data_IF_305710525562
#
_entry.id   IF_305710525562
#
_cell.length_a   1.000
_cell.length_b   1.000
_cell.length_c   1.000
_cell.angle_alpha   90.00
_cell.angle_beta   90.00
_cell.angle_gamma   90.00
#
_symmetry.space_group_name_H-M   'P 1'
#
loop_
_entity.id
_entity.type
_entity.pdbx_description
1 polymer ?
#
# COMPACT_ATOMS: atom_id res chain seq x y z
N UNK A 1 -40.50 -15.15 9.24
CA UNK A 1 -39.29 -16.04 9.24
C UNK A 1 -38.13 -15.27 8.64
N UNK A 2 -37.15 -14.55 9.89
CA UNK A 2 -35.77 -13.84 9.08
C UNK A 2 -34.26 -14.64 9.37
N UNK A 3 -33.61 -14.54 8.60
CA UNK A 3 -32.04 -14.78 9.12
C UNK A 3 -31.53 -13.67 8.99
N UNK A 4 -30.93 -12.78 10.23
CA UNK A 4 -29.94 -11.66 9.37
C UNK A 4 -28.45 -11.80 9.74
N UNK A 5 -27.55 -11.59 8.48
CA UNK A 5 -26.24 -11.64 8.52
C UNK A 5 -25.82 -9.96 8.44
N UNK A 6 -24.89 -10.60 9.01
CA UNK A 6 -23.85 -9.33 9.28
C UNK A 6 -22.46 -9.54 9.72
N UNK A 7 -21.84 -8.57 9.11
CA UNK A 7 -19.96 -9.04 10.06
C UNK A 7 -19.84 -9.24 10.96
N UNK A 8 -18.83 -10.00 11.46
CA UNK A 8 -17.94 -10.36 11.79
C UNK A 8 -16.51 -10.23 12.31
N UNK A 9 -15.59 -10.38 13.08
CA UNK A 9 -14.43 -10.08 13.05
C UNK A 9 -13.62 -10.64 11.85
N UNK A 10 -12.85 -9.96 11.04
CA UNK A 10 -11.91 -9.53 10.12
C UNK A 10 -10.74 -10.47 10.83
N UNK A 11 -10.12 -11.42 10.61
CA UNK A 11 -9.05 -11.69 10.96
C UNK A 11 -7.77 -12.33 9.88
N UNK A 12 -6.70 -11.35 10.26
CA UNK A 12 -5.60 -11.79 9.91
C UNK A 12 -5.16 -12.88 10.18
N UNK A 13 -4.63 -13.85 9.31
CA UNK A 13 -3.83 -15.21 9.59
C UNK A 13 -2.71 -14.65 10.09
N UNK A 14 -2.12 -14.72 10.86
CA UNK A 14 0.04 -14.17 11.25
C UNK A 14 0.46 -15.71 10.65
N UNK A 15 1.19 -15.60 9.43
CA UNK A 15 2.29 -16.16 8.85
C UNK A 15 2.99 -16.66 10.64
N UNK A 16 3.14 -17.88 11.09
CA UNK A 16 3.59 -18.19 12.11
C UNK A 16 5.00 -18.54 12.37
N UNK A 17 5.39 -17.16 12.49
CA UNK A 17 7.25 -17.00 12.77
C UNK A 17 7.55 -17.70 14.10
N UNK A 18 7.94 -19.08 13.76
CA UNK A 18 8.28 -20.15 14.90
C UNK A 18 9.75 -19.36 15.90
N UNK A 19 9.88 -18.51 16.76
CA UNK A 19 10.97 -17.91 17.35
C UNK A 19 11.40 -19.39 17.72
N UNK A 20 12.41 -19.88 17.59
CA UNK A 20 13.49 -20.26 18.43
C UNK A 20 14.28 -19.41 19.38
N UNK A 21 13.93 -19.49 20.61
CA UNK A 21 14.58 -18.29 21.12
C UNK A 21 15.71 -19.56 21.73
N UNK A 22 16.82 -18.91 21.18
CA UNK A 22 18.43 -19.28 22.06
C UNK A 22 18.73 -18.24 23.14
N UNK A 23 18.71 -18.58 24.02
CA UNK A 23 19.38 -17.64 25.16
C UNK A 23 20.65 -17.86 25.16
N UNK A 24 21.50 -16.53 24.92
CA UNK A 24 22.96 -16.41 25.09
C UNK A 24 23.31 -16.21 26.54
N UNK A 25 24.32 -15.71 27.34
CA UNK A 25 24.88 -15.51 28.48
C UNK A 25 24.92 -14.10 28.34
N UNK A 26 24.77 -13.64 29.67
CA UNK A 26 24.82 -11.89 29.75
C UNK A 26 27.24 -12.09 30.10
N UNK A 27 27.26 -11.54 28.94
CA UNK A 27 28.61 -10.83 29.66
C UNK A 27 28.90 -9.20 29.56
N UNK A 28 28.99 -8.78 30.78
CA UNK A 28 29.29 -7.64 31.09
C UNK A 28 30.55 -7.06 30.66
N UNK A 29 30.12 -5.91 29.58
CA UNK A 29 31.53 -5.47 28.99
C UNK A 29 31.38 -3.90 30.00
N UNK A 30 33.03 -3.34 30.29
CA UNK A 30 32.81 -2.16 30.70
C UNK A 30 32.25 -0.68 29.52
N UNK A 31 32.11 0.34 30.31
CA UNK A 31 32.09 1.54 28.82
C UNK A 31 33.34 1.75 28.44
N UNK A 32 33.52 2.29 27.59
CA UNK A 32 34.97 3.03 27.20
C UNK A 32 34.29 4.04 26.22
N UNK A 33 34.37 5.13 26.48
CA UNK A 33 33.70 6.24 25.78
C UNK A 33 34.63 6.57 24.81
N UNK A 34 34.37 6.11 23.58
CA UNK A 34 35.11 6.31 22.36
C UNK A 34 34.11 7.57 21.96
N UNK A 35 35.03 8.94 21.66
CA UNK A 35 34.91 9.80 20.97
C UNK A 35 35.07 9.02 19.61
N UNK A 36 33.70 9.38 19.18
CA UNK A 36 33.56 8.94 17.37
C UNK A 36 33.65 10.19 16.65
N UNK A 37 35.07 10.47 16.12
CA UNK A 37 35.05 11.29 15.30
C UNK A 37 34.28 10.75 13.54
N UNK A 38 33.11 11.19 13.19
CA UNK A 38 32.89 10.97 12.24
C UNK A 38 33.95 10.83 11.15
N UNK A 39 34.02 10.16 10.19
CA UNK A 39 34.75 9.98 9.19
C UNK A 39 34.06 11.47 8.29
N UNK A 40 34.39 12.45 8.11
CA UNK A 40 34.70 13.10 7.17
C UNK A 40 34.90 12.51 5.14
N UNK A 41 33.93 11.66 5.25
CA UNK A 41 34.28 11.42 3.50
C UNK A 41 34.55 12.21 2.64
N UNK A 42 35.90 12.46 2.36
CA UNK A 42 36.50 13.31 1.54
C UNK A 42 36.31 12.50 0.03
N UNK A 43 35.33 12.92 -0.43
CA UNK A 43 34.93 12.96 -2.13
C UNK A 43 36.27 12.93 -2.67
N UNK A 44 37.22 12.10 -3.21
CA UNK A 44 37.86 12.59 -4.27
C UNK A 44 37.37 12.89 -5.56
N UNK A 45 37.31 14.41 -6.18
CA UNK A 45 36.43 14.48 -7.31
C UNK A 45 37.52 14.70 -8.17
N UNK A 46 37.57 14.08 -9.42
CA UNK A 46 38.67 13.64 -10.25
C UNK A 46 37.92 15.22 -10.80
N UNK A 47 38.40 16.29 -10.58
CA UNK A 47 38.13 17.88 -11.54
C UNK A 47 38.69 17.39 -12.85
N UNK A 48 37.51 18.25 -13.25
CA UNK A 48 37.32 18.38 -14.72
C UNK A 48 37.91 20.32 -14.40
N UNK A 49 39.19 20.43 -14.70
CA UNK A 49 40.12 22.04 -14.92
C UNK A 49 39.10 22.72 -14.99
N UNK A 50 38.39 23.71 -14.22
CA UNK A 50 37.59 24.87 -14.95
C UNK A 50 36.31 24.99 -13.92
N UNK A 51 35.70 24.47 -13.18
CA UNK A 51 34.18 24.48 -12.73
C UNK A 51 34.77 24.86 -11.44
N UNK A 52 34.26 26.52 -11.84
CA UNK A 52 34.92 27.66 -9.90
C UNK A 52 33.46 27.07 -9.57
N UNK A 53 32.52 26.49 -10.02
CA UNK A 53 30.80 26.07 -9.37
C UNK A 53 30.68 25.11 -8.76
N UNK A 54 30.97 24.89 -7.29
CA UNK A 54 30.61 23.25 -7.12
C UNK A 54 28.70 23.01 -6.27
N UNK A 55 28.25 22.09 -6.75
CA UNK A 55 26.73 22.16 -6.51
C UNK A 55 26.64 20.97 -5.93
N UNK A 56 26.47 20.49 -4.81
CA UNK A 56 25.92 19.27 -4.49
C UNK A 56 24.14 19.20 -3.45
N UNK A 57 23.89 18.14 -4.06
CA UNK A 57 22.11 17.54 -3.43
C UNK A 57 21.97 16.24 -3.09
N UNK A 58 21.03 15.94 -1.79
CA UNK A 58 21.17 14.82 -1.50
C UNK A 58 19.54 14.75 -0.86
N UNK A 59 18.76 13.83 -0.66
CA UNK A 59 17.34 13.57 -0.72
C UNK A 59 17.67 13.40 0.94
N UNK A 60 16.52 13.41 1.70
CA UNK A 60 15.94 13.28 3.50
C UNK A 60 14.51 13.00 3.40
N UNK A 61 14.07 11.79 3.37
CA UNK A 61 12.83 11.24 3.11
C UNK A 61 12.20 12.16 5.12
N UNK A 62 10.85 12.77 4.92
CA UNK A 62 10.64 13.07 5.91
C UNK A 62 9.45 12.02 6.93
N UNK A 63 9.08 10.92 6.09
CA UNK A 63 8.51 9.81 6.31
C UNK A 63 9.07 8.41 6.86
N UNK A 64 9.51 8.30 7.99
CA UNK A 64 9.49 7.26 8.70
C UNK A 64 11.01 5.88 8.71
N UNK A 65 11.19 5.90 7.08
CA UNK A 65 11.73 4.82 6.39
C UNK A 65 13.72 5.39 7.04
N UNK A 66 13.94 6.74 7.16
CA UNK A 66 14.92 7.21 7.16
C UNK A 66 15.82 7.78 5.76
N UNK A 67 17.35 8.43 6.05
CA UNK A 67 17.75 8.21 4.71
C UNK A 67 17.26 8.98 3.56
N UNK A 68 17.29 8.68 2.20
CA UNK A 68 17.05 9.01 0.90
C UNK A 68 15.56 7.76 0.55
N UNK A 69 14.68 7.20 1.44
CA UNK A 69 13.94 6.15 1.22
C UNK A 69 12.81 6.86 1.15
N UNK A 70 11.71 7.24 0.39
CA UNK A 70 10.61 7.78 0.27
C UNK A 70 9.51 6.49 0.28
N UNK A 71 8.86 6.25 1.78
CA UNK A 71 8.01 4.60 1.85
C UNK A 71 6.78 4.55 1.70
N UNK A 72 5.45 4.23 0.87
CA UNK A 72 4.45 4.08 1.17
C UNK A 72 4.23 2.82 2.07
N UNK A 73 3.70 3.10 3.35
CA UNK A 73 3.66 1.98 4.45
C UNK A 73 4.80 1.34 4.84
N UNK A 74 4.92 0.26 5.58
CA UNK A 74 6.25 -0.36 6.37
C UNK A 74 5.89 -1.99 6.13
N UNK A 75 6.83 -2.54 6.34
CA UNK A 75 6.54 -4.28 6.70
C UNK A 75 5.58 -4.41 7.42
N UNK A 76 5.08 -4.02 8.67
CA UNK A 76 4.25 -4.35 9.08
C UNK A 76 3.07 -3.79 9.25
N UNK A 77 3.08 -2.89 8.22
CA UNK A 77 2.02 -1.76 8.46
C UNK A 77 2.05 -1.29 6.62
N UNK A 78 1.34 -2.06 5.96
CA UNK A 78 1.42 -1.70 4.64
C UNK A 78 0.17 -1.12 3.86
N UNK A 79 0.57 -1.12 2.79
CA UNK A 79 -1.06 -0.33 2.61
C UNK A 79 -2.06 -1.04 1.89
N UNK A 80 -3.34 -0.39 2.12
CA UNK A 80 -4.49 -1.26 1.48
C UNK A 80 -4.29 -0.66 -0.07
N UNK A 81 -4.60 -1.99 -1.07
CA UNK A 81 -4.48 -1.38 -2.79
C UNK A 81 -6.08 -1.36 -2.70
N UNK A 82 -7.20 -1.74 -1.89
CA UNK A 82 -8.11 -1.79 -1.91
C UNK A 82 -8.94 -0.39 -1.90
N UNK A 83 -8.50 0.33 -1.06
CA UNK A 83 -8.67 1.96 -1.14
C UNK A 83 -8.41 2.95 -2.03
N UNK A 84 -9.32 3.48 -2.14
CA UNK A 84 -9.60 4.77 -3.32
C UNK A 84 -8.43 5.97 -3.12
N UNK A 85 -7.69 5.95 -1.98
CA UNK A 85 -6.77 7.12 -1.29
C UNK A 85 -5.83 6.46 -0.68
N UNK A 86 -4.66 6.92 -1.48
CA UNK A 86 -3.27 6.35 -0.85
C UNK A 86 -2.44 7.12 -0.22
N UNK A 87 -1.98 7.60 0.73
CA UNK A 87 -1.27 8.56 1.61
C UNK A 87 -0.26 8.66 0.60
N UNK A 88 0.01 10.30 0.42
CA UNK A 88 1.12 10.60 -0.40
C UNK A 88 2.47 11.00 0.59
N UNK A 89 3.66 10.65 0.09
CA UNK A 89 4.76 10.79 1.20
C UNK A 89 5.64 11.73 0.42
N UNK A 90 6.26 12.45 1.52
CA UNK A 90 7.36 13.37 0.87
C UNK A 90 8.45 13.22 1.40
N UNK A 91 9.66 13.99 0.73
CA UNK A 91 11.03 14.18 1.17
C UNK A 91 11.85 15.03 0.90
N UNK A 92 12.61 15.82 1.42
CA UNK A 92 13.65 17.38 1.31
C UNK A 92 14.46 16.94 0.52
N UNK A 93 14.93 17.36 -0.92
CA UNK A 93 16.07 17.51 -1.31
C UNK A 93 16.75 18.77 -0.77
N UNK A 94 17.96 18.92 -0.37
CA UNK A 94 18.58 20.04 0.28
C UNK A 94 20.00 19.86 -0.69
N UNK A 95 20.10 21.03 -1.16
CA UNK A 95 21.18 21.74 -1.56
C UNK A 95 22.55 22.37 -1.15
N UNK A 96 23.52 22.74 -1.63
CA UNK A 96 24.94 23.24 -1.55
C UNK A 96 25.55 23.61 -2.48
N UNK A 97 25.68 25.19 -2.59
CA UNK A 97 26.48 25.34 -3.88
C UNK A 97 27.44 26.40 -3.57
N UNK A 98 28.88 25.96 -4.21
CA UNK A 98 30.35 26.74 -3.26
C UNK A 98 30.50 27.46 -4.76
N UNK A 99 30.75 28.71 -4.46
CA UNK A 99 31.43 29.71 -5.42
C UNK A 99 32.39 30.25 -4.97
N UNK A 100 33.63 29.65 -6.25
CA UNK A 100 35.23 29.28 -5.60
C UNK A 100 35.89 30.34 -6.08
N UNK A 101 35.10 31.57 -7.50
CA UNK A 101 35.60 32.52 -7.84
C UNK A 101 36.07 33.97 -6.61
N UNK A 102 36.91 34.84 -7.10
CA UNK A 102 36.75 36.13 -6.54
C UNK A 102 35.66 37.10 -6.21
N UNK A 103 34.59 36.76 -7.06
CA UNK A 103 33.39 37.72 -7.42
C UNK A 103 32.07 36.80 -7.49
N UNK A 104 31.16 38.02 -7.47
CA UNK A 104 29.57 37.17 -7.49
C UNK A 104 29.30 36.52 -8.50
N UNK A 105 28.52 35.15 -8.39
CA UNK A 105 27.96 34.56 -9.67
C UNK A 105 26.83 34.19 -9.58
N UNK A 106 25.92 34.31 -10.55
CA UNK A 106 24.59 34.10 -11.01
C UNK A 106 24.35 32.74 -11.16
N UNK A 107 23.73 31.58 -10.30
CA UNK A 107 23.49 30.48 -10.65
C UNK A 107 22.11 29.88 -10.66
N UNK A 108 21.44 29.00 -11.39
CA UNK A 108 20.31 28.48 -11.64
C UNK A 108 20.71 27.01 -11.68
N UNK A 109 19.94 26.40 -10.94
CA UNK A 109 19.83 25.25 -10.70
C UNK A 109 19.07 23.99 -11.50
N UNK A 110 18.95 22.91 -11.82
CA UNK A 110 17.82 21.65 -12.51
C UNK A 110 17.76 20.93 -11.85
N UNK A 111 16.79 20.40 -10.89
CA UNK A 111 16.97 19.14 -10.21
C UNK A 111 16.32 17.89 -11.48
N UNK A 112 17.00 17.05 -12.28
CA UNK A 112 16.24 16.21 -13.03
C UNK A 112 16.09 14.86 -12.32
N UNK A 113 14.86 14.13 -12.16
CA UNK A 113 14.01 12.65 -12.03
C UNK A 113 13.34 12.69 -13.15
N UNK A 114 14.06 11.26 -13.73
CA UNK A 114 13.30 11.04 -14.93
C UNK A 114 12.55 9.71 -13.99
N UNK A 115 12.18 8.23 -14.73
CA UNK A 115 11.39 7.38 -14.44
C UNK A 115 12.13 5.94 -13.52
N UNK A 116 12.96 6.31 -13.30
CA UNK A 116 14.00 5.41 -12.85
C UNK A 116 14.20 3.91 -13.41
N UNK A 117 14.77 3.11 -12.47
CA UNK A 117 15.35 1.96 -13.04
C UNK A 117 14.01 1.16 -14.11
N UNK A 118 12.84 1.32 -13.22
CA UNK A 118 11.83 0.80 -14.06
C UNK A 118 11.08 1.28 -14.97
N UNK A 119 11.41 3.07 -15.22
CA UNK A 119 10.74 3.47 -16.39
C UNK A 119 11.58 4.43 -17.10
N UNK A 120 12.90 4.30 -17.40
CA UNK A 120 14.10 5.07 -17.59
C UNK A 120 13.25 5.78 -18.66
N UNK A 121 12.91 5.46 -19.55
CA UNK A 121 12.21 6.85 -20.70
C UNK A 121 10.87 7.36 -20.45
N UNK A 122 10.39 6.98 -19.31
CA UNK A 122 9.21 7.29 -18.72
C UNK A 122 8.87 7.83 -17.50
N UNK A 123 8.04 9.32 -17.57
CA UNK A 123 8.41 10.33 -15.99
C UNK A 123 7.08 9.86 -15.60
N UNK A 124 5.41 9.78 -16.36
CA UNK A 124 4.30 9.78 -15.62
C UNK A 124 3.37 8.66 -17.39
N UNK A 125 2.63 7.77 -16.18
CA UNK A 125 3.57 7.42 -14.63
C UNK A 125 4.82 6.71 -14.48
N UNK A 126 5.15 6.98 -13.58
CA UNK A 126 6.42 5.78 -13.28
C UNK A 126 6.17 4.36 -12.58
N UNK A 127 6.99 3.61 -12.74
CA UNK A 127 6.55 2.32 -11.94
C UNK A 127 7.14 1.77 -10.55
N UNK A 128 6.73 1.69 -9.94
CA UNK A 128 7.47 0.77 -8.83
C UNK A 128 7.38 -1.04 -9.11
N UNK A 129 8.34 -1.84 -9.36
CA UNK A 129 8.59 -3.43 -9.54
C UNK A 129 8.59 -3.92 -8.26
N UNK A 130 8.05 -5.02 -8.24
CA UNK A 130 8.56 -5.74 -7.00
C UNK A 130 9.70 -6.71 -7.65
N UNK A 131 10.59 -6.78 -6.77
CA UNK A 131 12.35 -6.88 -7.19
C UNK A 131 12.75 -8.44 -7.53
N UNK A 132 11.96 -9.62 -6.64
CA UNK A 132 11.49 -11.28 -7.31
C UNK A 132 10.32 -10.86 -8.48
N UNK A 133 9.70 -10.11 -8.32
CA UNK A 133 8.83 -10.43 -9.86
C UNK A 133 8.42 -9.28 -10.36
N UNK A 134 9.44 -8.74 -11.30
CA UNK A 134 9.48 -7.14 -12.04
C UNK A 134 8.23 -6.96 -13.21
N UNK A 135 7.65 -8.01 -13.34
CA UNK A 135 6.10 -7.82 -14.37
C UNK A 135 5.23 -7.02 -13.55
N UNK A 136 4.79 -7.69 -12.18
CA UNK A 136 4.28 -7.08 -11.24
C UNK A 136 4.31 -5.53 -10.81
N UNK A 137 3.73 -5.22 -11.06
CA UNK A 137 4.32 -2.99 -10.75
C UNK A 137 2.83 -2.75 -10.29
N UNK A 138 2.98 -1.21 -9.44
CA UNK A 138 2.68 -0.16 -9.07
C UNK A 138 2.37 1.10 -9.66
N UNK A 139 2.03 1.74 -9.83
CA UNK A 139 2.15 3.41 -10.67
C UNK A 139 2.14 4.18 -9.62
N UNK A 140 3.05 5.20 -10.02
CA UNK A 140 3.24 5.96 -8.77
C UNK A 140 3.87 7.50 -9.60
N UNK A 141 3.86 8.59 -8.97
CA UNK A 141 4.06 9.97 -9.60
C UNK A 141 4.78 10.42 -8.65
N UNK A 142 5.95 11.77 -9.07
CA UNK A 142 6.74 12.72 -8.50
C UNK A 142 6.36 13.67 -8.88
N UNK A 143 6.06 14.91 -7.43
CA UNK A 143 5.48 16.35 -7.67
C UNK A 143 6.38 17.01 -7.26
N UNK A 144 6.81 18.16 -7.94
CA UNK A 144 7.42 19.40 -7.59
C UNK A 144 6.64 20.15 -6.55
N UNK A 145 7.24 21.70 -5.83
CA UNK A 145 6.48 22.37 -4.60
C UNK A 145 5.08 22.31 -5.48
N UNK A 146 5.06 22.86 -6.68
CA UNK A 146 3.81 23.53 -7.95
C UNK A 146 3.06 22.60 -7.94
N UNK A 147 2.83 21.45 -7.23
CA UNK A 147 2.07 20.25 -7.75
C UNK A 147 1.96 19.98 -9.14
N UNK A 148 3.07 20.23 -10.20
CA UNK A 148 3.16 19.63 -11.63
C UNK A 148 4.15 18.34 -11.35
N UNK A 149 4.47 17.68 -12.03
CA UNK A 149 4.96 16.85 -12.28
C UNK A 149 6.44 16.75 -12.78
N UNK A 150 7.07 16.25 -11.86
CA UNK A 150 8.40 16.26 -11.64
C UNK A 150 9.12 15.41 -13.32
N UNK A 151 9.94 16.18 -13.84
CA UNK A 151 10.59 15.37 -15.02
C UNK A 151 12.15 15.90 -14.90
N UNK A 152 12.69 15.96 -16.22
CA UNK A 152 13.97 16.34 -16.83
C UNK A 152 13.62 17.19 -18.01
N UNK A 153 15.36 17.63 -18.11
CA UNK A 153 15.43 18.22 -19.29
C UNK A 153 16.07 17.10 -20.60
N UNK A 154 15.44 15.84 -20.69
CA UNK A 154 15.83 14.77 -21.49
C UNK A 154 15.08 14.84 -22.80
N UNK A 155 15.84 14.83 -23.96
CA UNK A 155 15.20 15.07 -25.26
C UNK A 155 13.55 14.55 -25.05
N UNK A 156 13.62 13.30 -24.40
CA UNK A 156 11.85 12.59 -24.42
C UNK A 156 11.08 13.37 -23.78
N UNK A 157 11.30 13.70 -22.64
CA UNK A 157 10.81 13.98 -21.28
C UNK A 157 9.50 14.98 -21.48
N UNK A 158 8.24 13.88 -21.00
CA UNK A 158 7.44 14.85 -20.83
C UNK A 158 6.71 15.86 -19.75
N UNK A 159 7.37 15.77 -18.78
CA UNK A 159 7.55 16.99 -17.80
C UNK A 159 8.81 17.42 -17.60
N UNK A 160 8.99 18.93 -16.95
CA UNK A 160 10.53 19.53 -17.22
C UNK A 160 10.72 19.13 -15.53
N UNK A 161 11.93 19.65 -15.49
CA UNK A 161 12.55 19.83 -14.34
C UNK A 161 12.35 20.63 -13.62
N UNK A 162 12.37 20.63 -12.11
CA UNK A 162 12.44 21.90 -10.90
C UNK A 162 13.57 22.51 -11.03
N UNK A 163 13.87 23.84 -11.42
CA UNK A 163 14.47 24.52 -11.58
C UNK A 163 14.39 25.77 -10.53
N UNK A 164 15.22 26.37 -10.12
CA UNK A 164 15.62 27.37 -9.06
C UNK A 164 15.41 28.38 -9.07
N UNK A 165 14.97 29.93 -8.30
CA UNK A 165 15.16 30.91 -8.93
C UNK A 165 16.54 31.02 -8.86
N UNK A 166 16.79 32.02 -9.56
CA UNK A 166 17.97 32.98 -9.46
C UNK A 166 18.88 32.57 -7.77
N UNK A 167 20.31 32.05 -8.08
CA UNK A 167 21.17 32.11 -6.69
C UNK A 167 22.20 33.18 -6.91
N UNK A 168 22.35 34.30 -6.36
CA UNK A 168 23.40 34.89 -5.95
C UNK A 168 24.28 34.45 -5.12
N UNK A 169 25.44 34.42 -5.24
CA UNK A 169 26.61 33.71 -4.66
C UNK A 169 28.10 34.64 -4.69
N UNK A 170 28.28 34.93 -3.26
CA UNK A 170 29.17 35.80 -3.16
C UNK A 170 30.87 34.96 -3.52
N UNK A 171 31.55 35.68 -3.90
CA UNK A 171 32.99 35.18 -3.98
C UNK A 171 33.43 34.45 -2.65
N UNK A 172 33.88 33.46 -3.14
CA UNK A 172 34.47 32.66 -2.00
C UNK A 172 33.16 31.95 -0.47
N UNK A 173 31.93 31.78 -1.50
CA UNK A 173 31.25 31.88 -0.36
C UNK A 173 30.19 30.48 -0.96
N UNK A 174 29.62 30.19 0.14
CA UNK A 174 28.56 29.03 -0.22
C UNK A 174 26.89 29.67 0.22
N UNK A 175 26.29 29.15 -0.67
CA UNK A 175 24.61 29.38 -0.74
C UNK A 175 23.69 27.89 -0.68
N UNK A 176 22.63 27.51 0.13
CA UNK A 176 22.05 26.60 0.32
C UNK A 176 20.60 26.71 0.09
N UNK A 177 19.69 25.89 -0.37
CA UNK A 177 18.45 25.58 0.10
C UNK A 177 17.73 24.19 -0.12
N UNK A 178 16.23 24.44 0.01
CA UNK A 178 15.36 23.07 0.11
C UNK A 178 14.70 22.99 -1.10
N UNK A 179 14.31 21.90 -1.33
CA UNK A 179 13.03 21.52 -2.51
C UNK A 179 12.35 20.71 -2.04
N UNK A 180 10.98 20.63 -1.64
CA UNK A 180 9.95 19.06 -1.49
C UNK A 180 9.99 18.42 -2.43
N UNK A 181 10.18 17.48 -2.57
CA UNK A 181 9.98 16.37 -3.27
C UNK A 181 7.98 15.52 -2.97
N UNK A 182 7.33 15.59 -3.30
CA UNK A 182 6.23 14.65 -2.77
C UNK A 182 6.29 13.74 -4.15
N UNK A 183 6.08 12.37 -3.57
CA UNK A 183 5.26 10.88 -4.05
C UNK A 183 3.70 10.73 -3.75
N UNK A 184 3.46 9.98 -5.18
CA UNK A 184 2.24 9.61 -4.54
C UNK A 184 1.83 8.29 -5.89
N UNK A 185 0.93 7.61 -5.11
CA UNK A 185 0.56 6.13 -5.88
C UNK A 185 -0.23 6.67 -6.48
N UNK A 186 -0.92 5.69 -7.54
CA UNK A 186 -2.22 6.32 -8.44
C UNK A 186 -2.78 5.13 -7.87
N UNK A 187 -4.67 5.69 -8.05
CA UNK A 187 -5.65 4.71 -7.69
C UNK A 187 -5.72 3.74 -8.81
N UNK A 188 -6.61 2.88 -7.94
CA UNK A 188 -7.14 1.58 -9.42
C UNK A 188 -5.98 0.90 -9.33
N UNK A 189 -5.65 0.53 -8.44
CA UNK A 189 -4.23 -0.65 -8.55
C UNK A 189 -4.77 -2.08 -7.83
N UNK A 190 -6.11 -2.12 -7.64
CA UNK A 190 -6.50 -3.50 -7.00
C UNK A 190 -5.86 -5.15 -7.93
N UNK A 191 -5.49 -4.72 -8.56
CA UNK A 191 -4.55 -6.04 -9.21
C UNK A 191 -2.94 -5.95 -9.43
N UNK A 192 -2.41 -5.35 -8.18
CA UNK A 192 -1.49 -5.32 -7.77
C UNK A 192 -1.60 -6.47 -7.06
N UNK A 193 -0.49 -7.43 -6.81
CA UNK A 193 -0.35 -8.41 -5.48
C UNK A 193 0.33 -8.06 -4.27
N UNK A 194 -0.06 -7.78 -3.09
CA UNK A 194 0.69 -7.57 -1.91
C UNK A 194 1.32 -9.00 -1.76
N UNK A 195 2.63 -8.60 -1.03
CA UNK A 195 3.32 -10.02 -0.73
C UNK A 195 3.73 -9.75 0.66
N UNK A 196 3.60 -11.51 1.22
CA UNK A 196 3.60 -11.86 2.57
C UNK A 196 5.14 -11.63 2.96
N UNK A 197 5.71 -11.63 2.58
CA UNK A 197 7.12 -11.85 3.00
C UNK A 197 8.12 -10.51 3.12
N UNK A 198 6.85 -9.47 3.12
CA UNK A 198 7.04 -8.02 3.33
C UNK A 198 8.27 -6.93 2.41
N UNK A 199 8.63 -7.96 1.41
CA UNK A 199 9.41 -7.11 0.39
C UNK A 199 8.36 -6.34 -0.23
N UNK A 200 8.84 -4.42 -0.64
CA UNK A 200 8.31 -4.01 -1.00
C UNK A 200 8.03 -4.13 -2.54
N UNK A 201 7.29 -3.10 -3.06
CA UNK A 201 7.58 -2.25 -4.51
C UNK A 201 8.39 -1.50 -4.49
N UNK A 202 9.44 -1.73 -5.46
CA UNK A 202 10.60 -0.08 -5.62
C UNK A 202 10.87 0.39 -6.84
N UNK A 203 11.85 1.67 -7.00
CA UNK A 203 12.02 2.08 -7.85
C UNK A 203 13.11 2.84 -7.28
N UNK A 204 14.45 2.81 -8.00
CA UNK A 204 15.71 3.57 -7.51
C UNK A 204 15.97 4.39 -8.33
N UNK A 205 16.48 5.53 -8.19
CA UNK A 205 16.40 7.29 -8.75
C UNK A 205 18.82 6.65 -8.70
N UNK A 206 19.17 6.88 -9.62
CA UNK A 206 20.35 6.98 -9.22
C UNK A 206 20.96 7.72 -10.87
N UNK A 207 22.48 7.55 -10.44
CA UNK A 207 23.36 8.85 -11.53
C UNK A 207 22.27 9.79 -12.26
N UNK A 208 22.28 9.51 -13.75
CA UNK A 208 21.60 10.48 -14.70
C UNK A 208 19.89 10.56 -14.07
N UNK A 209 19.39 10.02 -13.54
CA UNK A 209 17.47 9.54 -13.73
C UNK A 209 17.59 10.67 -12.23
N UNK A 210 18.30 11.06 -11.17
CA UNK A 210 17.92 11.54 -10.25
C UNK A 210 19.97 13.03 -10.30
N UNK A 211 19.65 13.18 -11.45
CA UNK A 211 20.87 14.14 -11.44
C UNK A 211 20.99 16.17 -10.97
N UNK A 212 21.64 17.01 -11.03
CA UNK A 212 21.93 17.84 -10.64
C UNK A 212 22.68 19.00 -11.75
N UNK A 213 21.95 19.48 -12.55
CA UNK A 213 22.66 20.39 -13.54
C UNK A 213 22.79 21.56 -12.91
N UNK A 214 23.39 22.54 -13.07
CA UNK A 214 23.73 24.62 -13.23
C UNK A 214 24.41 25.04 -14.38
N UNK A 215 24.13 26.27 -14.79
CA UNK A 215 24.84 27.02 -15.26
C UNK A 215 24.94 28.68 -14.68
N UNK A 216 26.15 28.98 -14.43
CA UNK A 216 26.77 30.12 -13.91
C UNK A 216 26.98 31.39 -14.40
N UNK A 217 26.99 32.22 -14.35
CA UNK A 217 27.76 33.35 -15.11
C UNK A 217 28.17 34.56 -13.93
N UNK A 218 29.01 35.40 -14.22
CA UNK A 218 29.59 36.25 -13.62
C UNK A 218 29.52 37.90 -14.27
N UNK A 219 28.71 37.35 -15.18
CA UNK A 219 28.71 38.89 -16.47
C UNK A 219 27.01 39.22 -15.67
N UNK A 220 26.67 40.28 -16.67
CA UNK A 220 25.33 41.21 -16.25
C UNK A 220 24.11 39.92 -16.93
N UNK A 221 24.73 39.25 -17.35
CA UNK A 221 23.54 38.19 -18.41
C UNK A 221 23.84 37.22 -17.01
N UNK A 222 21.97 36.92 -16.86
CA UNK A 222 21.66 35.83 -15.78
C UNK A 222 21.33 34.55 -16.37
N UNK A 223 21.76 33.39 -16.29
CA UNK A 223 21.36 32.19 -16.94
C UNK A 223 19.58 32.23 -16.87
N UNK A 224 19.26 31.63 -18.38
CA UNK A 224 18.04 31.60 -18.21
C UNK A 224 17.25 29.77 -17.81
N UNK A 225 18.59 28.92 -18.45
CA UNK A 225 18.59 27.84 -18.33
C UNK A 225 19.48 26.74 -16.97
N UNK A 226 19.63 25.83 -17.18
CA UNK A 226 20.62 25.05 -16.27
C UNK A 226 21.77 24.39 -16.86
N UNK A 227 22.07 24.28 -18.60
CA UNK A 227 22.60 23.66 -19.35
C UNK A 227 21.64 22.41 -20.01
N UNK A 228 22.47 22.28 -20.53
CA UNK A 228 21.91 20.46 -21.21
C UNK A 228 21.95 19.06 -20.52
N UNK A 229 20.98 18.26 -20.48
CA UNK A 229 20.29 17.20 -19.65
C UNK A 229 21.88 16.37 -19.39
N UNK A 230 22.31 16.03 -20.19
CA UNK A 230 23.72 15.24 -20.54
C UNK A 230 25.04 15.97 -19.67
N UNK A 231 24.87 17.11 -19.63
CA UNK A 231 25.88 17.30 -18.63
C UNK A 231 25.93 17.65 -17.29
N UNK A 232 24.99 16.46 -16.85
CA UNK A 232 25.43 16.57 -15.59
C UNK A 232 26.18 16.88 -14.29
N UNK A 233 26.33 17.70 -13.42
CA UNK A 233 27.51 17.62 -12.30
C UNK A 233 27.45 17.32 -11.49
N UNK A 234 26.05 16.57 -11.05
CA UNK A 234 25.75 16.32 -9.26
C UNK A 234 25.21 14.94 -10.00
N UNK A 235 25.09 14.30 -8.63
CA UNK A 235 23.40 12.89 -8.88
C UNK A 235 22.74 13.39 -6.96
N UNK A 236 21.64 12.91 -7.23
CA UNK A 236 21.06 12.99 -5.54
C UNK A 236 20.56 11.47 -5.13
N UNK A 237 20.82 10.52 -5.25
CA UNK A 237 20.25 9.30 -5.32
C UNK A 237 18.90 8.97 -4.15
N UNK A 238 17.45 8.23 -4.72
CA UNK A 238 16.81 7.97 -3.60
C UNK A 238 16.28 6.65 -4.14
N UNK A 239 15.82 6.38 -3.25
CA UNK A 239 14.42 4.98 -3.65
C UNK A 239 12.61 5.41 -3.49
N UNK A 240 12.29 4.89 -3.92
CA UNK A 240 11.01 5.06 -3.71
C UNK A 240 10.77 3.72 -3.31
N UNK A 241 9.56 3.71 -2.09
CA UNK A 241 9.16 1.98 -1.94
C UNK A 241 7.76 1.97 -1.78
N UNK A 242 7.18 0.98 -1.70
CA UNK A 242 5.65 0.19 -1.30
C UNK A 242 5.31 -1.20 -0.65
N UNK A 243 4.94 -0.96 0.52
CA UNK A 243 4.36 -2.15 1.07
C UNK A 243 3.17 -2.45 0.99
N UNK A 244 2.62 -3.21 0.45
CA UNK A 244 1.33 -3.83 0.08
C UNK A 244 0.87 -4.63 1.15
N UNK A 245 -0.26 -4.47 1.94
CA UNK A 245 -0.73 -5.99 2.92
C UNK A 245 -1.53 -6.73 2.14
N UNK A 246 -1.92 -7.78 2.41
CA UNK A 246 -3.36 -8.22 2.20
C UNK A 246 -4.37 -7.96 2.68
N UNK A 247 -5.10 -7.90 2.16
CA UNK A 247 -6.14 -7.28 2.72
C UNK A 247 -7.79 -7.77 2.53
N UNK A 248 -9.27 -7.84 3.25
CA UNK A 248 -9.86 -8.46 2.82
C UNK A 248 -11.24 -7.23 3.35
N UNK A 249 -12.17 -7.13 2.75
CA UNK A 249 -13.60 -6.39 3.34
C UNK A 249 -14.62 -6.92 2.83
N UNK A 250 -15.32 -6.51 3.55
CA UNK A 250 -16.78 -7.24 3.82
C UNK A 250 -17.72 -6.15 3.02
N UNK A 251 -18.32 -6.28 2.21
CA UNK A 251 -18.82 -5.23 1.30
C UNK A 251 -20.68 -5.31 1.21
N UNK A 252 -21.06 -6.28 1.36
CA UNK A 252 -22.45 -6.42 1.61
C UNK A 252 -22.85 -7.81 2.08
N UNK A 253 -24.22 -8.04 2.78
CA UNK A 253 -24.83 -9.39 2.68
C UNK A 253 -26.74 -8.97 3.00
N UNK A 254 -27.18 -9.85 2.36
CA UNK A 254 -28.51 -9.65 2.25
C UNK A 254 -28.93 -10.44 3.12
N UNK A 255 -29.92 -9.97 3.76
CA UNK A 255 -30.78 -10.60 4.98
C UNK A 255 -31.71 -12.21 4.07
N UNK A 256 -31.75 -12.89 4.65
CA UNK A 256 -32.63 -14.10 4.17
C UNK A 256 -34.32 -14.04 4.99
N UNK A 257 -34.76 -13.69 3.99
CA UNK A 257 -36.62 -13.30 4.51
C UNK A 257 -37.26 -15.07 4.25
N UNK A 258 -37.96 -15.53 4.78
CA UNK A 258 -38.71 -17.15 4.49
C UNK A 258 -40.34 -16.01 3.90
N UNK A 259 -40.24 -15.24 4.62
CA UNK A 259 -41.97 -14.41 4.45
C UNK A 259 -42.86 -14.95 5.28
N UNK A 260 -44.26 -15.28 5.22
CA UNK A 260 -44.89 -15.56 6.19
C UNK A 260 -45.69 -17.28 5.17
N UNK A 261 -45.61 -18.10 6.21
CA UNK A 261 -46.19 -19.81 6.12
C UNK A 261 -46.96 -19.98 7.39
N UNK A 262 -47.64 -20.82 6.47
CA UNK A 262 -49.17 -21.64 7.65
C UNK A 262 -48.41 -22.17 8.62
N UNK A 263 -48.53 -23.07 9.63
CA UNK A 263 -47.73 -24.10 10.91
C UNK A 263 -48.32 -25.47 9.60
N UNK A 264 -46.77 -26.27 9.76
CA UNK A 264 -46.43 -27.60 9.40
C UNK A 264 -46.49 -27.18 7.81
N UNK A 265 -46.20 -25.97 7.29
CA UNK A 265 -45.34 -26.01 5.95
C UNK A 265 -43.87 -27.09 6.02
N UNK A 266 -43.67 -27.52 4.50
CA UNK A 266 -42.16 -28.30 4.45
C UNK A 266 -40.92 -27.72 3.89
N UNK A 267 -39.76 -27.85 4.07
CA UNK A 267 -39.16 -27.47 2.59
C UNK A 267 -38.94 -26.12 1.91
N UNK A 268 -38.84 -25.46 3.22
CA UNK A 268 -38.79 -23.99 3.09
C UNK A 268 -37.37 -23.76 2.44
N UNK A 269 -37.00 -23.20 1.55
CA UNK A 269 -35.96 -22.46 0.82
C UNK A 269 -35.57 -21.02 0.44
N UNK A 270 -34.57 -20.52 0.90
CA UNK A 270 -34.84 -18.79 0.33
C UNK A 270 -33.40 -18.74 -0.04
N UNK A 271 -32.57 -17.78 -0.11
CA UNK A 271 -31.40 -17.64 -0.56
C UNK A 271 -30.86 -15.83 -0.41
N UNK A 272 -29.78 -15.69 0.09
CA UNK A 272 -29.60 -14.28 -0.24
C UNK A 272 -28.21 -14.14 -0.81
N UNK A 273 -27.41 -12.89 -0.82
CA UNK A 273 -26.04 -12.87 -1.51
C UNK A 273 -25.52 -12.48 -0.37
N UNK A 274 -23.88 -13.30 -0.40
CA UNK A 274 -23.23 -12.81 0.28
C UNK A 274 -21.94 -11.72 -0.39
N UNK A 275 -21.39 -10.84 -0.30
CA UNK A 275 -20.12 -9.98 -1.18
C UNK A 275 -19.28 -9.59 -0.48
N UNK A 276 -18.01 -10.48 -0.76
CA UNK A 276 -16.40 -9.59 -0.36
C UNK A 276 -15.68 -8.97 -1.58
N UNK A 277 -15.01 -8.64 -0.85
CA UNK A 277 -13.41 -7.86 -1.76
C UNK A 277 -12.36 -8.00 -1.18
N UNK A 278 -11.04 -8.98 -1.91
CA UNK A 278 -9.87 -9.07 -1.05
C UNK A 278 -8.98 -8.72 -2.22
N UNK A 279 -7.29 -7.76 -1.94
CA UNK A 279 -6.47 -8.30 -2.71
C UNK A 279 -5.93 -8.92 -3.99
N UNK A 280 -5.70 -9.10 -4.51
CA UNK A 280 -5.29 -9.76 -5.55
C UNK A 280 -4.06 -10.67 -5.29
N UNK A 281 -4.60 -11.96 -5.16
CA UNK A 281 -3.40 -12.68 -4.97
C UNK A 281 -3.92 -13.57 -3.22
N UNK A 282 -4.65 -12.85 -2.49
CA UNK A 282 -4.44 -13.12 -0.95
C UNK A 282 -5.76 -14.60 -1.02
N UNK A 283 -5.28 -14.96 -0.26
CA UNK A 283 -5.75 -16.04 0.22
C UNK A 283 -7.00 -16.43 1.08
N UNK A 284 -8.47 -16.46 1.05
CA UNK A 284 -9.03 -16.12 1.97
C UNK A 284 -10.12 -17.25 2.15
N UNK A 285 -10.88 -17.11 3.43
CA UNK A 285 -11.78 -18.18 3.95
C UNK A 285 -13.19 -17.50 3.98
N UNK A 286 -14.38 -17.70 4.09
CA UNK A 286 -15.61 -17.16 4.51
C UNK A 286 -16.15 -17.97 5.44
N UNK A 287 -16.37 -18.29 6.19
CA UNK A 287 -17.19 -18.83 7.48
C UNK A 287 -18.66 -18.21 7.63
N UNK A 288 -19.39 -18.96 8.03
CA UNK A 288 -20.89 -18.57 8.86
C UNK A 288 -21.36 -19.61 10.01
N UNK A 289 -21.55 -18.45 11.02
CA UNK A 289 -21.53 -18.83 12.61
C UNK A 289 -23.14 -18.12 13.11
N UNK A 290 -24.04 -18.88 13.12
CA UNK A 290 -25.06 -18.58 13.47
C UNK A 290 -25.02 -18.05 14.76
N UNK A 291 -26.08 -17.71 15.46
CA UNK A 291 -25.88 -16.90 16.86
C UNK A 291 -25.65 -18.30 17.97
N UNK A 292 -26.37 -19.47 17.44
CA UNK A 292 -26.23 -20.35 18.98
C UNK A 292 -25.05 -21.14 18.52
N UNK A 293 -23.92 -20.58 18.11
CA UNK A 293 -22.44 -20.76 17.67
C UNK A 293 -21.92 -21.75 17.40
N UNK A 294 -22.83 -22.78 16.55
CA UNK A 294 -23.03 -24.14 15.28
C UNK A 294 -21.85 -23.40 14.43
N UNK A 295 -20.70 -24.27 14.27
CA UNK A 295 -19.55 -24.45 13.21
C UNK A 295 -19.63 -25.41 11.85
N UNK A 296 -21.14 -26.26 11.56
CA UNK A 296 -20.94 -26.94 10.67
C UNK A 296 -22.35 -26.01 10.03
N UNK A 297 -22.91 -24.91 10.12
CA UNK A 297 -23.67 -24.42 9.34
C UNK A 297 -25.25 -24.95 9.89
N UNK A 298 -25.76 -25.38 11.02
CA UNK A 298 -26.75 -25.32 11.26
C UNK A 298 -27.39 -24.27 12.92
N UNK A 299 -28.41 -23.36 12.41
CA UNK A 299 -29.05 -22.26 12.92
C UNK A 299 -30.13 -22.81 13.82
N UNK A 300 -30.92 -22.09 14.69
CA UNK A 300 -31.81 -21.99 15.24
C UNK A 300 -32.65 -20.06 15.38
N UNK A 301 -33.58 -19.82 14.45
CA UNK A 301 -34.51 -18.87 14.77
C UNK A 301 -35.43 -18.98 15.87
N UNK A 302 -35.00 -17.90 16.69
CA UNK A 302 -35.99 -17.55 17.99
C UNK A 302 -37.08 -16.79 17.59
N UNK A 303 -37.79 -16.97 18.26
CA UNK A 303 -39.30 -15.72 18.64
C UNK A 303 -38.81 -14.44 18.85
N UNK A 304 -39.36 -13.60 18.52
CA UNK A 304 -39.54 -12.26 19.29
C UNK A 304 -40.12 -12.11 20.00
N UNK A 305 -41.46 -12.60 20.11
CA UNK A 305 -41.76 -12.71 21.91
C UNK A 305 -40.89 -13.38 22.67
N UNK A 306 -40.54 -12.78 23.55
CA UNK A 306 -39.60 -13.75 24.95
C UNK A 306 -40.85 -14.82 25.51
N UNK A 307 -42.02 -14.60 25.72
CA UNK A 307 -42.81 -15.33 26.20
C UNK A 307 -42.92 -16.69 25.16
N UNK A 308 -42.34 -16.55 23.53
CA UNK A 308 -42.27 -18.01 23.13
C UNK A 308 -40.95 -18.62 23.32
N UNK A 309 -40.72 -19.47 23.73
CA UNK A 309 -39.66 -20.15 23.84
C UNK A 309 -38.91 -21.40 22.67
N UNK A 310 -40.15 -21.69 21.67
CA UNK A 310 -39.98 -22.11 20.21
C UNK A 310 -38.38 -22.00 19.59
N UNK A 311 -38.13 -22.46 18.61
CA UNK A 311 -36.95 -22.51 17.91
C UNK A 311 -36.93 -23.06 16.79
N UNK A 312 -36.68 -22.86 15.77
CA UNK A 312 -37.14 -23.05 14.61
C UNK A 312 -35.86 -23.24 13.44
N UNK A 313 -34.95 -24.35 13.71
CA UNK A 313 -33.70 -24.69 13.59
C UNK A 313 -33.98 -24.43 11.91
N UNK A 314 -32.34 -24.37 11.22
CA UNK A 314 -32.11 -23.73 9.98
C UNK A 314 -31.08 -24.77 9.51
N UNK A 315 -30.76 -24.26 7.76
CA UNK A 315 -29.58 -24.97 7.47
C UNK A 315 -28.92 -23.66 6.58
N UNK A 316 -27.66 -23.61 6.65
CA UNK A 316 -27.28 -22.60 5.70
C UNK A 316 -26.26 -23.60 4.58
N UNK A 317 -25.91 -22.96 3.55
CA UNK A 317 -25.51 -24.06 2.31
C UNK A 317 -24.73 -22.78 0.87
N UNK A 318 -24.34 -23.45 0.28
CA UNK A 318 -23.04 -23.01 -0.34
C UNK A 318 -24.15 -22.88 -2.15
N UNK A 319 -24.69 -22.05 -2.32
CA UNK A 319 -25.85 -22.27 -2.87
C UNK A 319 -26.98 -22.49 -3.08
N UNK A 320 -27.67 -22.21 -4.33
CA UNK A 320 -29.17 -22.90 -4.52
C UNK A 320 -29.05 -24.53 -4.35
N UNK A 321 -28.15 -24.52 -4.64
CA UNK A 321 -28.27 -26.75 -5.69
C UNK A 321 -28.76 -27.81 -4.64
N UNK A 322 -29.51 -28.79 -4.95
CA UNK A 322 -30.17 -29.54 -4.04
C UNK A 322 -29.48 -30.37 -3.39
N UNK A 323 -27.66 -30.03 -3.69
CA UNK A 323 -26.61 -30.99 -2.91
C UNK A 323 -25.63 -30.13 -2.90
N UNK A 324 -26.24 -28.83 -2.60
CA UNK A 324 -25.21 -27.88 -1.85
C UNK A 324 -24.91 -28.05 -0.53
N UNK A 325 -23.57 -28.16 -0.48
CA UNK A 325 -22.69 -28.21 0.85
C UNK A 325 -23.42 -27.65 1.95
N UNK A 326 -22.78 -28.22 3.17
CA UNK A 326 -23.45 -26.71 4.29
C UNK A 326 -22.25 -25.70 4.28
N UNK A 327 -22.40 -24.94 4.31
CA UNK A 327 -22.03 -23.19 4.89
C UNK A 327 -22.08 -23.07 6.39
N UNK A 328 -20.80 -23.56 7.20
CA UNK A 328 -20.77 -23.30 8.30
C UNK A 328 -19.33 -22.59 8.69
N UNK A 329 -18.49 -22.92 9.48
CA UNK A 329 -17.06 -22.24 9.74
C UNK A 329 -15.91 -23.18 10.17
N UNK A 330 -15.96 -24.53 9.55
CA UNK A 330 -15.24 -25.37 9.70
C UNK A 330 -14.08 -25.65 8.87
N UNK A 331 -12.46 -26.30 8.96
CA UNK A 331 -11.56 -25.76 7.76
C UNK A 331 -11.81 -26.99 6.45
N UNK A 332 -12.53 -28.15 7.00
CA UNK A 332 -12.87 -29.32 6.20
C UNK A 332 -14.09 -29.99 6.49
N UNK A 333 -14.81 -30.96 5.83
CA UNK A 333 -16.03 -31.80 6.43
C UNK A 333 -17.30 -30.87 6.22
N UNK A 334 -18.05 -31.78 6.71
CA UNK A 334 -19.63 -30.64 6.73
C UNK A 334 -19.78 -29.51 7.32
N UNK A 335 -20.12 -28.45 6.82
CA UNK A 335 -20.11 -26.81 7.44
C UNK A 335 -18.56 -26.20 7.26
N UNK A 336 -17.98 -26.72 6.18
CA UNK A 336 -16.86 -26.23 5.49
C UNK A 336 -16.95 -24.37 5.09
N UNK A 337 -15.48 -23.65 5.41
CA UNK A 337 -16.13 -22.82 5.14
C UNK A 337 -15.94 -22.47 3.62
N UNK A 338 -16.40 -21.19 3.03
CA UNK A 338 -15.93 -21.51 1.32
C UNK A 338 -14.36 -20.71 1.31
N UNK A 339 -13.63 -21.32 0.37
CA UNK A 339 -12.04 -20.94 0.26
C UNK A 339 -12.00 -20.32 -1.43
N UNK A 340 -10.82 -19.44 -1.12
CA UNK A 340 -11.40 -19.00 -2.55
C UNK A 340 -9.87 -17.81 -2.80
N UNK A 341 -9.37 -17.23 -3.60
CA UNK A 341 -8.14 -16.50 -3.50
C UNK A 341 -8.72 -15.13 -3.77
N UNK A 342 -8.63 -13.91 -3.44
CA UNK A 342 -9.07 -12.74 -4.36
C UNK A 342 -7.95 -12.47 -5.87
N UNK A 343 -8.89 -11.20 -6.75
CA UNK A 343 -8.67 -10.92 -7.49
C UNK A 343 -8.49 -9.01 -7.82
N UNK A 344 -8.70 -8.51 -6.55
CA UNK A 344 -9.00 -7.34 -6.33
C UNK A 344 -10.45 -6.80 -6.22
N UNK A 345 -11.25 -7.83 -7.13
CA UNK A 345 -12.11 -6.99 -7.01
C UNK A 345 -13.69 -7.90 -6.51
N UNK A 346 -14.92 -7.41 -6.01
CA UNK A 346 -15.69 -7.86 -6.02
C UNK A 346 -16.48 -9.56 -5.73
N UNK A 347 -16.26 -10.34 -4.96
CA UNK A 347 -16.70 -11.79 -5.14
C UNK A 347 -17.80 -11.89 -4.59
N UNK A 348 -19.26 -12.15 -5.52
CA UNK A 348 -20.60 -12.17 -4.91
C UNK A 348 -20.58 -14.13 -4.75
N UNK A 349 -21.29 -14.76 -3.17
CA UNK A 349 -21.59 -15.90 -3.21
C UNK A 349 -22.85 -15.64 -2.58
N UNK A 350 -23.85 -16.76 -3.30
CA UNK A 350 -25.18 -17.07 -2.73
C UNK A 350 -25.18 -17.97 -1.60
N UNK A 351 -25.29 -17.96 -0.47
CA UNK A 351 -25.84 -18.27 0.86
C UNK A 351 -27.36 -18.60 0.70
N UNK A 352 -27.58 -20.08 0.54
CA UNK A 352 -29.07 -20.38 0.40
C UNK A 352 -29.05 -21.36 2.28
N UNK A 353 -30.59 -20.78 2.81
CA UNK A 353 -30.96 -21.24 3.88
C UNK A 353 -32.15 -22.05 3.62
N UNK A 354 -32.31 -23.15 4.40
CA UNK A 354 -33.64 -24.20 4.35
C UNK A 354 -34.10 -24.57 5.83
N UNK A 355 -35.39 -24.75 5.86
CA UNK A 355 -36.18 -24.15 7.06
C UNK A 355 -37.19 -25.92 6.93
N UNK A 356 -37.03 -27.32 7.39
CA UNK A 356 -37.71 -28.10 7.43
C UNK A 356 -39.26 -28.85 7.78
N UNK A 357 -39.53 -28.06 8.77
CA UNK A 357 -40.74 -27.61 8.45
C UNK A 357 -41.02 -26.30 9.79
N UNK A 358 -42.52 -26.07 9.68
CA UNK A 358 -43.07 -24.90 10.30
C UNK A 358 -43.86 -25.50 11.56
N UNK A 359 -44.19 -26.24 12.08
CA UNK A 359 -45.11 -26.82 12.71
C UNK A 359 -44.42 -25.84 14.33
N UNK A 360 -44.77 -25.00 14.55
CA UNK A 360 -44.27 -24.11 15.82
C UNK A 360 -45.11 -22.80 16.15
N UNK A 361 -45.34 -22.60 17.55
CA UNK A 361 -46.16 -21.80 17.42
C UNK A 361 -46.02 -20.39 16.77
N UNK A 362 -47.39 -19.81 16.23
CA UNK A 362 -47.17 -19.12 15.64
C UNK A 362 -46.65 -17.66 15.71
N UNK A 363 -45.80 -17.13 15.25
CA UNK A 363 -44.88 -15.91 15.63
C UNK A 363 -43.96 -15.53 14.69
N UNK A 364 -43.38 -14.38 14.54
CA UNK A 364 -42.44 -13.92 14.42
C UNK A 364 -40.63 -14.14 14.29
N UNK A 365 -40.03 -14.90 14.16
CA UNK A 365 -39.03 -15.62 14.35
C UNK A 365 -37.36 -15.10 13.26
N UNK A 366 -36.37 -15.03 13.81
CA UNK A 366 -35.37 -14.50 13.76
C UNK A 366 -33.57 -15.08 13.85
N UNK A 367 -32.66 -14.84 13.22
CA UNK A 367 -31.65 -15.33 14.08
C UNK A 367 -30.49 -14.29 13.12
N UNK A 368 -29.39 -14.35 14.08
CA UNK A 368 -27.99 -13.19 12.92
C UNK A 368 -26.90 -14.31 13.02
N UNK A 369 -26.46 -14.15 11.87
CA UNK A 369 -25.99 -15.05 11.34
C UNK A 369 -24.32 -14.22 11.28
N UNK A 370 -23.27 -14.87 11.87
CA UNK A 370 -21.94 -13.77 11.99
C UNK A 370 -21.05 -14.40 10.57
N UNK A 371 -20.57 -13.37 9.69
CA UNK A 371 -19.29 -14.12 8.39
C UNK A 371 -18.08 -13.51 9.25
N UNK A 372 -17.61 -14.64 9.36
CA UNK A 372 -15.85 -14.74 9.62
C UNK A 372 -14.81 -14.72 8.37
N UNK A 373 -13.95 -13.49 8.19
CA UNK A 373 -13.07 -13.52 6.78
C UNK A 373 -11.92 -13.57 7.85
N UNK A 374 -10.86 -14.68 6.86
CA UNK A 374 -9.97 -14.74 7.47
C UNK A 374 -8.96 -15.12 6.02
N UNK A 375 -7.56 -14.03 6.32
CA UNK A 375 -6.62 -13.88 5.23
C UNK A 375 -5.55 -13.84 5.58
#
# INVERSE_FOLDING_TARGET
MQINIKRGRLKTNPAGFIQTSRLLPKTIFAAALCLMFAPTQTWAHNGVVGDYMKCTASVSSISGAGGNVLSFGTPTQGINLLEGQIPEVQATITYECLNLRPYTTHTRLCFNIDGGNHSPSQNNPRLLAHPKRPTNTLQFQLYKPDGTVWGSNAPNSNAKPYMTEMLVIGPNSTKSGQVTLTAKLLNHQETATPYTDGSPYEAIFDGISASLNWNSTFWQERPTNCGTYYSSKDSFPFTVQAHASPVCEFISADDIDFGTHTAGSTDLKQSGNLTVRCTNGTPYTVGLIPSNGNQEGSGEMKSTNPANTDKVPYRLKKGTNTNAHLWGNQPSGTGSWQKATGDGSSKTYTVAAEVKNTDYTPGEYQDKVTVDIRY
#
